data_IF_988579646741
#
_entry.id   IF_988579646741
#
_cell.length_a   1.000
_cell.length_b   1.000
_cell.length_c   1.000
_cell.angle_alpha   90.00
_cell.angle_beta   90.00
_cell.angle_gamma   90.00
#
_symmetry.space_group_name_H-M   'P 1'
#
loop_
_entity.id
_entity.type
_entity.pdbx_description
1 polymer ?
#
# COMPACT_ATOMS: atom_id res chain seq x y z
N UNK A 1 10.95 11.75 -3.17
CA UNK A 1 9.71 11.92 -4.44
C UNK A 1 8.48 12.98 -3.53
N UNK A 2 7.90 13.39 -4.06
CA UNK A 2 6.65 14.62 -3.38
C UNK A 2 5.47 14.23 -4.20
N UNK A 3 4.51 13.88 -3.57
CA UNK A 3 3.29 14.14 -4.31
C UNK A 3 2.78 14.78 -4.15
N UNK A 4 1.68 15.72 -5.29
CA UNK A 4 0.94 16.92 -5.11
C UNK A 4 -0.09 16.87 -5.43
N UNK A 5 -0.80 17.93 -5.22
CA UNK A 5 -2.35 17.85 -4.63
C UNK A 5 -3.12 17.63 -5.95
N UNK A 6 -2.97 17.88 -7.32
CA UNK A 6 -2.94 17.44 -9.00
C UNK A 6 -3.40 16.35 -9.25
N UNK A 7 -2.55 15.31 -8.19
CA UNK A 7 -2.34 14.06 -8.53
C UNK A 7 -0.84 13.86 -9.41
N UNK A 8 -0.33 14.82 -9.48
CA UNK A 8 1.53 14.62 -9.97
C UNK A 8 2.29 14.15 -9.15
N UNK A 9 3.73 13.98 -10.05
CA UNK A 9 4.79 13.71 -8.64
C UNK A 9 6.20 14.62 -9.19
N UNK A 10 6.35 15.18 -8.06
CA UNK A 10 7.76 15.66 -8.13
C UNK A 10 8.63 14.74 -7.38
N UNK A 11 9.70 15.14 -8.53
CA UNK A 11 10.88 14.46 -8.63
C UNK A 11 12.22 15.14 -8.02
N UNK A 12 12.63 14.91 -7.20
CA UNK A 12 13.94 15.49 -6.62
C UNK A 12 15.28 14.66 -6.95
N UNK A 13 16.16 14.60 -7.49
CA UNK A 13 17.28 13.89 -7.80
C UNK A 13 18.39 14.26 -6.47
N UNK A 14 19.08 13.47 -6.26
CA UNK A 14 20.45 13.89 -4.85
C UNK A 14 21.57 13.43 -6.11
N UNK A 15 21.69 14.47 -6.72
CA UNK A 15 23.12 14.79 -7.41
C UNK A 15 24.77 14.56 -6.51
N UNK A 16 24.33 14.72 -4.96
CA UNK A 16 25.54 14.66 -4.40
C UNK A 16 26.28 13.29 -3.75
N UNK A 17 26.24 13.28 -2.35
CA UNK A 17 27.03 11.71 -2.18
C UNK A 17 25.88 11.83 -0.47
N UNK A 18 26.13 10.27 0.33
CA UNK A 18 25.14 10.16 1.43
C UNK A 18 25.89 11.48 2.45
N UNK A 19 26.83 11.81 2.72
CA UNK A 19 27.45 12.78 3.86
C UNK A 19 27.51 14.34 3.09
N UNK A 20 27.58 14.79 1.63
CA UNK A 20 26.79 15.68 1.39
C UNK A 20 25.86 15.84 0.30
N UNK A 21 24.63 15.99 0.93
CA UNK A 21 23.52 15.77 -0.40
C UNK A 21 22.88 17.15 -1.06
N UNK A 22 22.86 16.75 -2.10
CA UNK A 22 22.39 18.25 -3.12
C UNK A 22 21.26 17.75 -4.41
N UNK A 23 20.21 18.02 -4.29
CA UNK A 23 19.13 17.29 -4.75
C UNK A 23 18.21 18.66 -5.62
N UNK A 24 18.27 17.77 -6.97
CA UNK A 24 18.38 18.78 -7.73
C UNK A 24 16.82 18.82 -8.52
N UNK A 25 15.76 18.79 -8.58
CA UNK A 25 14.85 18.90 -9.36
C UNK A 25 14.68 17.95 -10.89
N UNK A 26 14.01 17.14 -11.07
CA UNK A 26 13.80 16.83 -12.39
C UNK A 26 12.88 17.50 -12.97
N UNK A 27 12.58 17.94 -13.69
CA UNK A 27 11.03 18.17 -14.83
C UNK A 27 10.73 17.64 -15.94
N UNK A 28 9.88 17.76 -16.26
CA UNK A 28 9.46 17.25 -18.00
C UNK A 28 10.28 15.93 -18.25
N UNK A 29 10.83 16.09 -19.63
CA UNK A 29 11.00 14.37 -19.88
C UNK A 29 12.55 14.08 -19.02
N UNK A 30 13.06 14.88 -18.40
CA UNK A 30 14.04 14.57 -17.34
C UNK A 30 13.48 14.07 -15.84
N UNK A 31 12.22 13.64 -15.82
CA UNK A 31 11.01 13.78 -14.39
C UNK A 31 10.59 11.73 -14.77
N UNK A 32 11.19 10.43 -14.69
CA UNK A 32 10.39 9.46 -15.24
C UNK A 32 8.85 9.36 -14.69
N UNK A 33 8.53 9.96 -13.84
CA UNK A 33 6.99 10.20 -13.29
C UNK A 33 6.25 11.19 -13.61
N UNK A 34 6.79 11.74 -14.54
CA UNK A 34 6.19 12.93 -14.92
C UNK A 34 4.44 13.05 -15.87
N UNK A 35 4.56 11.59 -16.61
CA UNK A 35 3.29 11.31 -17.45
C UNK A 35 2.18 10.47 -16.23
N UNK A 36 2.94 10.58 -15.07
CA UNK A 36 2.07 9.43 -14.28
C UNK A 36 0.90 10.65 -13.58
N UNK A 37 -0.16 10.26 -13.41
CA UNK A 37 -1.23 10.75 -12.60
C UNK A 37 -2.13 9.94 -11.90
N UNK A 38 -2.61 10.20 -10.94
CA UNK A 38 -3.84 9.77 -10.19
C UNK A 38 -4.55 10.87 -9.81
N UNK A 39 -6.07 10.60 -9.39
CA UNK A 39 -7.31 11.55 -9.12
C UNK A 39 -7.38 12.77 -7.75
N UNK A 40 -5.74 12.79 -7.52
CA UNK A 40 -5.37 13.68 -6.63
C UNK A 40 -4.96 13.44 -5.27
N UNK A 41 -3.98 14.28 -5.23
CA UNK A 41 -3.55 14.39 -3.21
C UNK A 41 -2.22 12.87 -3.67
N UNK A 42 -1.66 12.82 -4.56
CA UNK A 42 -0.81 11.85 -4.76
C UNK A 42 0.09 11.63 -3.38
N UNK A 43 0.16 10.09 -3.11
CA UNK A 43 0.91 9.62 -2.14
C UNK A 43 2.00 9.02 -2.29
N UNK A 44 3.01 8.84 -3.05
CA UNK A 44 4.06 7.80 -3.39
C UNK A 44 4.53 7.01 -2.25
N UNK A 45 4.48 6.05 -2.27
CA UNK A 45 5.48 4.59 -2.00
C UNK A 45 6.24 4.17 -2.83
N UNK A 46 7.65 3.81 -2.55
CA UNK A 46 8.78 3.38 -4.10
C UNK A 46 9.21 1.68 -3.40
N UNK A 47 8.91 0.92 -4.13
CA UNK A 47 9.36 -0.29 -3.54
C UNK A 47 9.80 -1.13 -4.58
N UNK A 48 10.47 -2.13 -4.75
CA UNK A 48 10.30 -3.56 -5.61
C UNK A 48 9.33 -4.69 -4.99
N UNK A 49 8.39 -4.41 -5.61
CA UNK A 49 7.01 -4.80 -5.27
C UNK A 49 6.73 -6.58 -5.68
N UNK A 50 7.30 -6.61 -6.96
CA UNK A 50 8.00 -7.82 -7.62
C UNK A 50 9.20 -8.18 -7.56
N UNK A 51 9.63 -8.44 -7.07
CA UNK A 51 11.00 -8.96 -6.57
C UNK A 51 12.47 -8.79 -7.88
N UNK A 52 11.64 -8.17 -8.63
CA UNK A 52 13.02 -7.97 -9.69
C UNK A 52 14.12 -7.28 -9.95
N UNK A 53 14.15 -6.77 -8.85
CA UNK A 53 15.33 -5.81 -8.55
C UNK A 53 15.19 -4.16 -8.95
N UNK A 54 14.10 -3.65 -9.22
CA UNK A 54 13.64 -2.34 -9.28
C UNK A 54 12.71 -1.74 -8.53
N UNK A 55 12.35 -0.52 -8.51
CA UNK A 55 11.34 0.12 -7.52
C UNK A 55 10.33 0.16 -8.35
N UNK A 56 9.18 0.20 -7.75
CA UNK A 56 7.88 -0.03 -8.56
C UNK A 56 7.00 1.36 -7.63
N UNK A 57 6.19 1.84 -8.22
CA UNK A 57 5.25 2.92 -7.28
C UNK A 57 3.98 2.30 -7.26
N UNK A 58 3.94 2.10 -5.52
CA UNK A 58 2.37 2.48 -5.33
C UNK A 58 2.13 4.47 -4.84
N UNK A 59 0.96 4.49 -5.24
CA UNK A 59 0.17 5.97 -5.06
C UNK A 59 -0.94 6.02 -4.33
N UNK A 60 -1.58 6.10 -3.15
CA UNK A 60 -2.81 6.52 -2.62
C UNK A 60 -2.90 7.84 -3.42
N UNK A 61 -4.50 8.78 -3.23
CA UNK A 61 -4.62 9.43 -3.53
C UNK A 61 -6.12 9.89 -3.32
N UNK A 62 -6.97 11.01 -2.94
CA UNK A 62 -7.76 11.84 -2.44
C UNK A 62 -9.15 10.95 -1.96
N UNK A 63 -8.99 9.96 -2.69
CA UNK A 63 -10.23 9.17 -2.60
C UNK A 63 -10.39 8.05 -2.00
N UNK A 64 -8.93 7.64 -1.25
CA UNK A 64 -8.59 6.82 -0.74
C UNK A 64 -8.40 5.52 -1.23
N UNK A 65 -8.08 5.40 -2.66
CA UNK A 65 -7.76 4.08 -3.79
C UNK A 65 -6.08 3.92 -3.65
N UNK A 66 -5.90 3.03 -4.33
CA UNK A 66 -4.29 3.24 -4.84
C UNK A 66 -3.88 2.70 -6.18
N UNK A 67 -3.44 3.64 -6.60
CA UNK A 67 -2.79 3.49 -8.15
C UNK A 67 -1.64 2.72 -8.17
N UNK A 68 -1.31 1.49 -8.70
CA UNK A 68 -0.07 0.92 -8.95
C UNK A 68 0.55 0.67 -10.21
N UNK A 69 1.86 1.69 -10.53
CA UNK A 69 2.97 1.49 -11.48
C UNK A 69 3.92 0.69 -11.39
N UNK A 70 4.14 -0.23 -11.74
CA UNK A 70 5.11 -1.05 -12.34
C UNK A 70 6.50 -0.82 -13.05
N UNK A 71 7.91 -0.75 -12.93
CA UNK A 71 8.84 -0.33 -13.61
C UNK A 71 9.29 -1.35 -14.47
N UNK A 72 8.39 -0.99 -15.61
CA UNK A 72 8.94 -2.35 -16.65
C UNK A 72 10.70 -2.26 -17.51
N UNK A 73 11.58 -1.44 -16.54
CA UNK A 73 12.81 -0.82 -17.33
C UNK A 73 14.11 -1.46 -16.55
N UNK A 74 14.55 -0.44 -15.93
CA UNK A 74 15.52 -1.05 -14.44
C UNK A 74 16.04 0.09 -13.88
N UNK A 75 16.85 -0.21 -12.65
CA UNK A 75 16.69 0.69 -11.50
C UNK A 75 17.42 1.69 -11.78
N UNK A 76 18.16 1.53 -13.18
CA UNK A 76 19.21 2.80 -13.85
C UNK A 76 18.43 3.93 -14.49
N UNK A 77 17.27 2.98 -15.74
CA UNK A 77 16.38 3.83 -16.21
C UNK A 77 15.13 3.33 -16.34
N UNK A 78 14.03 3.84 -15.09
CA UNK A 78 12.91 3.31 -14.90
C UNK A 78 11.99 3.79 -15.94
N UNK A 79 10.94 2.84 -16.47
CA UNK A 79 9.89 3.31 -17.11
C UNK A 79 8.56 2.70 -16.48
N UNK A 80 7.60 3.58 -16.23
CA UNK A 80 6.71 3.01 -15.26
C UNK A 80 5.40 2.67 -16.24
N UNK A 81 4.87 1.97 -16.00
CA UNK A 81 3.62 1.19 -16.33
C UNK A 81 2.35 1.38 -15.51
N UNK A 82 1.38 1.96 -15.77
CA UNK A 82 -0.06 1.61 -15.03
C UNK A 82 -0.58 0.13 -14.75
N UNK A 83 -0.69 -0.40 -13.73
CA UNK A 83 -1.17 -1.45 -13.97
C UNK A 83 -3.04 -1.47 -13.42
N UNK A 84 -3.49 -2.05 -13.89
CA UNK A 84 -5.16 -2.08 -13.41
C UNK A 84 -5.80 -3.55 -13.27
N UNK A 85 -6.69 -3.50 -12.73
CA UNK A 85 -7.91 -4.74 -12.69
C UNK A 85 -6.74 -5.98 -11.90
N UNK A 86 -7.06 -7.20 -12.67
CA UNK A 86 -5.83 -8.09 -11.06
C UNK A 86 -4.95 -7.80 -11.75
N UNK A 87 -4.53 -6.81 -12.40
CA UNK A 87 -2.88 -6.77 -12.73
C UNK A 87 -2.42 -5.55 -10.77
N UNK A 88 -3.21 -4.76 -10.96
CA UNK A 88 -3.39 -4.32 -9.17
C UNK A 88 -3.64 -5.04 -8.20
N UNK A 89 -2.81 -5.15 -7.59
CA UNK A 89 -2.79 -6.52 -5.94
C UNK A 89 -3.83 -5.32 -4.91
N UNK A 90 -3.92 -3.97 -5.30
CA UNK A 90 -5.00 -2.95 -5.04
C UNK A 90 -6.41 -2.99 -5.38
N UNK A 91 -6.66 -3.44 -6.19
CA UNK A 91 -7.66 -2.42 -7.45
C UNK A 91 -8.53 -2.99 -6.50
N UNK A 92 -9.77 -1.47 -6.92
CA UNK A 92 -10.93 -1.82 -5.76
C UNK A 92 -10.49 -1.48 -4.26
N UNK A 93 -9.71 -1.41 -4.07
CA UNK A 93 -9.59 -1.17 -2.54
C UNK A 93 -9.79 0.26 -2.08
N UNK A 94 -10.66 0.66 -1.11
CA UNK A 94 -10.61 1.78 -0.66
C UNK A 94 -10.25 1.63 0.97
N UNK A 95 -10.03 2.88 1.36
CA UNK A 95 -9.56 2.78 2.77
C UNK A 95 -10.34 4.61 3.38
N UNK A 96 -10.93 5.05 1.78
CA UNK A 96 -12.07 6.15 2.47
C UNK A 96 -11.39 7.52 2.12
N UNK A 97 -10.42 8.37 2.48
CA UNK A 97 -10.19 9.21 2.03
C UNK A 97 -8.79 9.77 2.23
N UNK A 98 -7.90 10.32 0.96
CA UNK A 98 -6.12 10.82 1.26
C UNK A 98 -5.99 9.57 1.79
N UNK A 99 -5.35 8.14 1.19
CA UNK A 99 -4.84 6.97 1.49
C UNK A 99 -3.27 7.58 1.26
N UNK A 100 -2.16 7.03 2.38
CA UNK A 100 -1.04 7.08 2.55
C UNK A 100 -0.66 6.03 2.89
N UNK A 101 0.37 5.11 1.45
CA UNK A 101 0.70 3.90 2.03
C UNK A 101 2.40 4.18 2.05
N UNK A 102 2.80 3.56 2.76
CA UNK A 102 4.13 3.07 2.89
C UNK A 102 3.99 1.00 3.02
N UNK A 103 5.54 1.05 2.28
CA UNK A 103 6.11 -0.61 2.13
C UNK A 103 6.78 -0.86 2.72
N UNK A 104 6.86 -2.16 3.72
CA UNK A 104 8.18 -2.96 4.63
C UNK A 104 6.66 -4.45 4.51
N UNK A 105 7.91 -5.21 4.60
CA UNK A 105 7.50 -6.47 5.06
C UNK A 105 7.14 -6.89 6.67
N UNK A 106 5.52 -7.17 6.39
CA UNK A 106 5.14 -7.92 7.64
C UNK A 106 5.06 -8.75 8.68
N UNK A 107 5.13 -9.91 7.61
CA UNK A 107 4.71 -10.88 7.85
C UNK A 107 6.37 -12.07 7.75
N UNK A 108 7.00 -11.68 7.32
CA UNK A 108 8.36 -12.14 7.08
C UNK A 108 8.78 -13.17 5.97
N UNK A 109 8.01 -13.04 5.03
CA UNK A 109 8.16 -13.98 4.35
C UNK A 109 9.27 -13.19 3.02
N UNK A 110 9.71 -11.79 3.44
CA UNK A 110 10.63 -11.14 2.12
C UNK A 110 10.11 -10.50 1.36
N UNK A 111 8.95 -10.42 1.28
CA UNK A 111 8.11 -9.56 0.01
C UNK A 111 7.72 -8.43 0.81
N UNK A 112 7.14 -7.47 0.27
CA UNK A 112 6.79 -6.09 0.41
C UNK A 112 5.29 -6.17 0.92
N UNK A 113 4.84 -6.01 1.81
CA UNK A 113 3.54 -5.41 1.80
C UNK A 113 3.05 -3.91 2.40
N UNK A 114 1.90 -3.45 2.55
CA UNK A 114 1.54 -2.27 2.46
C UNK A 114 0.55 -2.09 3.76
N UNK A 115 1.21 -0.59 4.72
CA UNK A 115 1.21 -0.31 5.38
C UNK A 115 -0.01 1.19 4.90
N UNK A 116 -1.08 1.35 5.06
CA UNK A 116 -1.83 2.53 4.86
C UNK A 116 -2.84 3.06 5.68
N UNK A 117 -2.79 4.48 6.18
CA UNK A 117 -3.56 5.54 6.95
C UNK A 117 -4.41 5.63 6.25
N UNK A 118 -5.54 6.55 6.62
CA UNK A 118 -6.30 7.67 6.05
C UNK A 118 -6.73 9.14 6.79
N UNK A 119 -7.02 9.89 6.03
CA UNK A 119 -7.60 11.48 6.85
C UNK A 119 -8.02 11.01 7.89
N UNK A 120 -9.24 10.18 8.19
CA UNK A 120 -10.09 10.20 9.44
C UNK A 120 -9.43 8.90 10.26
N UNK A 121 -8.14 8.85 10.20
CA UNK A 121 -7.41 8.43 11.72
C UNK A 121 -7.45 6.85 11.90
N UNK A 122 -7.71 5.81 10.72
CA UNK A 122 -7.76 4.91 10.86
C UNK A 122 -6.39 3.91 10.03
N UNK A 123 -5.93 2.82 10.44
CA UNK A 123 -4.91 2.25 9.40
C UNK A 123 -5.16 1.10 9.03
N UNK A 124 -5.09 0.47 7.59
CA UNK A 124 -4.86 -0.80 7.31
C UNK A 124 -4.00 -1.45 6.80
N UNK A 125 -3.67 -2.55 6.45
CA UNK A 125 -2.35 -2.92 6.48
C UNK A 125 -3.15 -4.41 5.57
N UNK A 126 -2.48 -4.44 4.67
CA UNK A 126 -2.67 -5.36 3.20
C UNK A 126 -1.04 -6.04 3.00
N UNK A 127 -1.51 -7.99 3.02
CA UNK A 127 -0.28 -8.71 2.56
C UNK A 127 -0.22 -8.49 1.36
N UNK A 128 0.46 -8.99 0.48
CA UNK A 128 1.27 -8.78 -0.93
C UNK A 128 1.12 -10.39 -1.61
N UNK A 129 0.89 -10.35 -2.54
CA UNK A 129 0.86 -12.11 -2.65
C UNK A 129 2.52 -12.70 -3.85
N UNK A 130 3.43 -13.43 -3.28
CA UNK A 130 4.24 -14.00 -4.13
C UNK A 130 4.77 -13.10 -5.42
N UNK A 131 5.47 -12.54 -5.68
CA UNK A 131 5.91 -12.33 -7.00
C UNK A 131 5.51 -13.37 -7.96
N UNK A 132 4.50 -13.27 -8.96
CA UNK A 132 4.61 -14.57 -9.93
C UNK A 132 3.64 -13.69 -11.30
N UNK A 133 3.34 -12.42 -11.12
CA UNK A 133 2.36 -11.79 -11.86
C UNK A 133 2.52 -11.98 -13.83
N UNK A 134 3.97 -12.50 -13.57
CA UNK A 134 3.81 -12.61 -15.05
C UNK A 134 3.98 -14.13 -15.58
N UNK A 135 4.24 -15.01 -15.02
CA UNK A 135 4.23 -16.08 -15.26
C UNK A 135 2.83 -17.30 -15.58
N UNK A 136 1.47 -17.09 -15.59
CA UNK A 136 0.64 -18.46 -15.63
C UNK A 136 -0.11 -17.65 -16.60
N UNK A 137 -0.52 -17.87 -17.68
CA UNK A 137 -1.85 -18.07 -18.78
C UNK A 137 -2.77 -18.60 -17.86
N UNK A 138 -3.84 -17.34 -17.32
CA UNK A 138 -5.33 -17.57 -17.61
C UNK A 138 -5.45 -18.79 -16.30
N UNK A 139 -5.96 -18.33 -14.93
CA UNK A 139 -6.61 -18.98 -13.98
C UNK A 139 -7.06 -17.82 -13.10
N UNK A 140 -8.17 -17.64 -13.27
CA UNK A 140 -9.19 -16.84 -12.38
C UNK A 140 -8.94 -17.56 -10.97
N UNK A 141 -8.54 -16.45 -9.80
CA UNK A 141 -8.37 -16.90 -8.34
C UNK A 141 -8.73 -15.30 -7.60
N UNK A 142 -9.75 -15.24 -7.49
CA UNK A 142 -10.01 -14.25 -6.80
C UNK A 142 -9.70 -14.15 -4.56
N UNK A 143 -9.39 -13.65 -4.53
CA UNK A 143 -8.63 -13.56 -3.38
C UNK A 143 -9.89 -12.64 -2.23
N UNK A 144 -10.55 -13.50 -1.37
CA UNK A 144 -11.40 -13.47 -0.43
C UNK A 144 -10.27 -13.38 1.10
N UNK A 145 -9.98 -12.07 1.29
CA UNK A 145 -9.02 -11.81 2.51
C UNK A 145 -8.99 -10.51 3.01
N UNK A 146 -10.16 -10.14 3.17
CA UNK A 146 -9.91 -8.37 4.17
C UNK A 146 -10.34 -9.03 5.63
N UNK A 147 -9.52 -9.15 5.92
CA UNK A 147 -9.26 -9.62 7.52
C UNK A 147 -9.89 -8.61 8.87
N UNK A 148 -11.25 -8.56 8.71
CA UNK A 148 -11.92 -7.24 9.92
C UNK A 148 -10.39 -7.18 11.03
N UNK A 149 -10.04 -6.43 10.96
CA UNK A 149 -8.96 -6.05 12.26
C UNK A 149 -10.25 -4.67 12.95
N UNK A 150 -10.98 -5.51 13.18
CA UNK A 150 -11.93 -4.33 14.18
C UNK A 150 -11.61 -4.84 15.39
N UNK A 151 -10.05 -3.75 15.99
CA UNK A 151 -9.89 -3.44 17.50
C UNK A 151 -10.61 -3.07 18.42
N UNK A 152 -12.04 -3.57 19.04
CA UNK A 152 -12.67 -2.74 19.80
C UNK A 152 -11.91 -3.83 20.87
N UNK A 153 -11.07 -2.58 21.22
CA UNK A 153 -10.66 -2.43 22.82
C UNK A 153 -11.84 -3.12 23.79
N UNK A 154 -11.60 -4.34 24.86
CA UNK A 154 -12.21 -4.18 26.32
C UNK A 154 -13.76 -4.06 26.57
N UNK A 155 -14.23 -5.27 26.39
CA UNK A 155 -15.19 -5.73 26.84
C UNK A 155 -14.77 -6.19 28.20
N UNK A 156 -15.65 -5.16 29.43
CA UNK A 156 -15.61 -6.19 31.02
C UNK A 156 -16.28 -7.16 30.72
N UNK A 157 -15.85 -8.24 31.37
CA UNK A 157 -16.45 -9.23 32.05
C UNK A 157 -17.73 -9.33 32.80
N UNK A 158 -18.51 -9.75 32.21
CA UNK A 158 -20.04 -10.25 32.63
C UNK A 158 -19.64 -11.08 34.11
N UNK A 159 -19.43 -11.23 35.08
CA UNK A 159 -19.76 -11.96 36.10
C UNK A 159 -20.50 -13.26 35.89
N UNK A 160 -20.28 -14.15 36.50
CA UNK A 160 -20.60 -15.80 36.64
C UNK A 160 -21.60 -15.99 37.30
N UNK A 161 -23.31 -15.97 36.88
CA UNK A 161 -24.03 -16.14 38.01
C UNK A 161 -23.91 -17.39 38.91
N UNK A 162 -23.77 -17.28 40.27
CA UNK A 162 -23.81 -18.38 41.60
C UNK A 162 -25.20 -19.04 41.73
N UNK A 163 -24.52 -20.44 41.44
CA UNK A 163 -25.79 -21.34 41.23
C UNK A 163 -26.22 -21.47 42.63
N UNK A 164 -27.22 -21.03 43.14
CA UNK A 164 -28.21 -21.72 43.97
C UNK A 164 -28.20 -23.04 44.53
N UNK A 165 -27.86 -23.46 45.56
CA UNK A 165 -27.95 -24.89 45.97
C UNK A 165 -29.17 -25.29 46.37
N UNK A 166 -29.49 -26.57 46.36
CA UNK A 166 -30.88 -26.93 46.76
C UNK A 166 -30.75 -27.27 47.98
N UNK A 167 -31.37 -27.52 48.98
CA UNK A 167 -31.87 -27.22 50.23
C UNK A 167 -33.08 -28.01 49.92
N UNK A 168 -33.02 -29.93 50.99
CA UNK A 168 -34.13 -30.42 51.14
C UNK A 168 -34.43 -29.96 52.72
N UNK A 169 -35.55 -30.47 53.11
CA UNK A 169 -36.44 -30.67 54.57
C UNK A 169 -37.12 -29.82 54.79
N UNK A 170 -38.66 -30.16 55.25
CA UNK A 170 -38.90 -31.27 55.87
C UNK A 170 -40.65 -31.56 55.85
#
# INVERSE_FOLDING_TARGET
MVGELDGDFAWFENTGSAVAPAFLPRTGASNPFAALLVPGWSTPALGDVDGDGDLDLFSGDQLGQFSFFENTGTARAPLFAARTGVANPLDGQDVGSRSSPTLGDLDGDGQLDLVTGNHVATFQTFVLPEPGWGGLLGAGLAWLGALDGLSRLGRPSAPRPRGRGRRRGR
#
